data_IF_416954049779
#
_entry.id   IF_416954049779
#
_cell.length_a   1.000
_cell.length_b   1.000
_cell.length_c   1.000
_cell.angle_alpha   90.00
_cell.angle_beta   90.00
_cell.angle_gamma   90.00
#
_symmetry.space_group_name_H-M   'P 1'
#
loop_
_entity.id
_entity.type
_entity.pdbx_description
1 polymer ?
#
# COMPACT_ATOMS: atom_id res chain seq x y z
N UNK A 1 1.02 -14.49 19.36
CA UNK A 1 -0.25 -13.95 18.78
C UNK A 1 0.67 -13.88 17.61
N UNK A 2 -0.03 -14.61 16.77
CA UNK A 2 -0.29 -14.84 15.41
C UNK A 2 -1.67 -14.13 14.69
N UNK A 3 -1.48 -13.10 14.66
CA UNK A 3 -2.75 -12.48 13.82
C UNK A 3 -2.21 -12.88 12.36
N UNK A 4 -2.93 -13.58 11.53
CA UNK A 4 -3.24 -13.61 10.04
C UNK A 4 -3.47 -12.02 9.97
N UNK A 5 -2.44 -11.51 9.39
CA UNK A 5 -2.21 -9.78 8.08
C UNK A 5 -2.48 -10.37 6.89
N UNK A 6 -3.58 -10.51 6.16
CA UNK A 6 -3.69 -10.67 4.71
C UNK A 6 -2.63 -9.32 3.93
N UNK A 7 -1.61 -9.50 3.51
CA UNK A 7 -0.95 -9.29 2.49
C UNK A 7 -1.68 -9.19 1.27
N UNK A 8 -2.58 -8.51 0.54
CA UNK A 8 -2.96 -8.42 -0.33
C UNK A 8 -1.79 -7.84 -1.66
N UNK A 9 -1.64 -8.52 -2.44
CA UNK A 9 -0.41 -8.57 -3.44
C UNK A 9 -1.55 -8.54 -4.68
N UNK A 10 -1.35 -7.16 -5.23
CA UNK A 10 -1.97 -7.07 -6.52
C UNK A 10 -3.30 -5.74 -5.98
N UNK A 11 -3.91 -5.06 -7.39
CA UNK A 11 -4.59 -3.99 -7.48
C UNK A 11 -5.82 -4.86 -6.96
N UNK A 12 -6.44 -4.17 -6.72
CA UNK A 12 -7.90 -5.09 -6.57
C UNK A 12 -9.08 -3.93 -6.01
N UNK A 13 -10.43 -4.26 -6.86
CA UNK A 13 -11.40 -3.36 -6.83
C UNK A 13 -12.08 -3.72 -5.42
N UNK A 14 -12.30 -2.44 -4.35
CA UNK A 14 -12.99 -3.17 -3.18
C UNK A 14 -13.26 -1.25 -2.82
N UNK A 15 -12.98 -1.18 -1.73
CA UNK A 15 -13.15 0.09 -0.79
C UNK A 15 -12.18 0.31 0.31
N UNK A 16 -10.99 0.11 0.22
CA UNK A 16 -9.52 0.39 0.89
C UNK A 16 -9.63 0.45 2.67
N UNK A 17 -9.99 -0.81 3.04
CA UNK A 17 -9.95 -0.71 4.72
C UNK A 17 -9.19 -2.00 5.17
N UNK A 18 -8.03 -1.39 5.60
CA UNK A 18 -7.54 -2.94 6.44
C UNK A 18 -8.16 -3.42 7.13
N UNK A 19 -8.76 -4.97 7.15
CA UNK A 19 -9.33 -5.38 8.42
C UNK A 19 -8.47 -6.19 8.97
N UNK A 20 -8.95 -7.08 10.55
CA UNK A 20 -7.73 -8.08 11.18
C UNK A 20 -9.42 -8.54 11.85
N UNK A 21 -9.29 -10.22 11.89
CA UNK A 21 -9.92 -10.92 12.33
C UNK A 21 -9.30 -11.50 13.48
N UNK A 22 -10.24 -11.64 14.97
CA UNK A 22 -9.57 -12.02 16.33
C UNK A 22 -10.11 -13.42 15.75
N UNK A 23 -9.07 -14.53 16.43
CA UNK A 23 -9.17 -15.96 16.11
C UNK A 23 -9.95 -16.56 16.96
N UNK A 24 -9.66 -16.04 18.16
CA UNK A 24 -10.69 -16.89 19.43
C UNK A 24 -12.05 -16.27 19.28
N UNK A 25 -12.79 -15.00 18.77
CA UNK A 25 -13.80 -14.53 18.79
C UNK A 25 -14.64 -14.74 17.66
N UNK A 26 -13.57 -14.83 16.60
CA UNK A 26 -13.93 -14.83 15.22
C UNK A 26 -14.75 -13.10 14.80
N UNK A 27 -14.83 -12.24 15.81
CA UNK A 27 -14.59 -10.35 15.09
C UNK A 27 -13.98 -9.78 14.05
N UNK A 28 -14.79 -9.19 13.06
CA UNK A 28 -13.37 -8.52 11.95
C UNK A 28 -14.01 -7.22 12.57
N UNK A 29 -12.54 -6.69 12.56
CA UNK A 29 -12.64 -5.31 13.06
C UNK A 29 -11.64 -4.37 11.74
N UNK A 30 -12.04 -2.83 12.03
CA UNK A 30 -10.84 -1.98 11.12
C UNK A 30 -9.50 -1.63 11.82
N UNK A 31 -8.77 -1.75 10.89
CA UNK A 31 -7.19 -1.44 11.71
C UNK A 31 -7.19 0.28 11.23
N UNK A 32 -7.70 0.60 9.99
CA UNK A 32 -7.36 1.91 9.44
C UNK A 32 -7.77 2.13 7.89
N UNK A 33 -8.80 2.72 7.63
CA UNK A 33 -8.75 3.42 5.74
C UNK A 33 -7.32 2.84 5.43
N UNK A 34 -7.78 3.05 3.89
CA UNK A 34 -6.39 3.29 3.06
C UNK A 34 -6.63 4.85 2.48
N UNK A 35 -5.42 5.06 2.51
CA UNK A 35 -5.17 6.87 2.19
C UNK A 35 -5.83 6.97 1.01
N UNK A 36 -6.86 8.03 0.45
CA UNK A 36 -7.29 8.31 -0.68
C UNK A 36 -8.07 7.23 -1.76
N UNK A 37 -8.69 5.76 -0.32
CA UNK A 37 -9.52 4.86 -0.86
C UNK A 37 -11.25 6.03 -0.65
N UNK A 38 -12.28 4.84 -1.66
CA UNK A 38 -13.75 5.26 -0.69
C UNK A 38 -13.74 4.96 0.61
N UNK A 39 -13.16 4.46 1.52
CA UNK A 39 -13.18 4.71 2.81
C UNK A 39 -12.62 5.71 3.39
N UNK A 40 -11.74 6.44 2.74
CA UNK A 40 -10.83 7.80 3.78
C UNK A 40 -11.85 9.00 4.13
N UNK A 41 -11.78 9.24 4.58
CA UNK A 41 -12.20 10.64 5.06
C UNK A 41 -13.95 10.51 5.47
N UNK A 42 -14.37 8.44 5.78
CA UNK A 42 -15.59 8.99 5.85
C UNK A 42 -16.12 8.44 6.83
N UNK A 43 -15.06 8.63 8.08
CA UNK A 43 -15.38 8.62 9.29
C UNK A 43 -14.99 7.11 10.32
N UNK A 44 -14.91 6.09 9.52
CA UNK A 44 -13.88 4.86 10.22
C UNK A 44 -13.02 4.94 11.13
N UNK A 45 -13.25 4.02 11.92
CA UNK A 45 -11.65 4.26 12.71
C UNK A 45 -11.61 3.18 13.12
N UNK A 46 -10.47 2.79 13.59
CA UNK A 46 -9.48 1.68 14.10
C UNK A 46 -10.69 1.12 15.50
N UNK A 47 -10.80 -0.19 15.67
CA UNK A 47 -11.84 -0.78 16.77
C UNK A 47 -13.16 -1.17 16.30
N UNK A 48 -13.53 -0.50 14.56
CA UNK A 48 -14.80 -0.38 14.09
C UNK A 48 -15.47 -1.56 13.69
N UNK A 49 -16.08 -2.11 14.21
CA UNK A 49 -17.08 -4.33 14.50
C UNK A 49 -17.43 -3.94 12.67
N UNK A 50 -16.78 -4.83 12.04
CA UNK A 50 -17.60 -5.18 10.77
C UNK A 50 -18.75 -6.26 11.15
N UNK A 51 -20.35 -5.84 11.07
CA UNK A 51 -21.33 -6.48 11.28
C UNK A 51 -22.00 -7.14 10.19
N UNK A 52 -22.09 -6.28 8.84
CA UNK A 52 -22.95 -6.95 7.73
C UNK A 52 -22.11 -6.24 6.56
N UNK A 53 -22.29 -7.15 5.42
CA UNK A 53 -21.86 -6.88 3.99
C UNK A 53 -23.33 -7.07 3.10
N UNK A 54 -24.00 -5.61 2.47
CA UNK A 54 -24.77 -5.59 1.86
C UNK A 54 -26.52 -6.41 2.65
N UNK A 55 -26.34 -7.24 2.24
CA UNK A 55 -27.59 -8.10 3.05
C UNK A 55 -27.06 -9.05 4.18
N UNK A 56 -25.84 -9.81 3.99
CA UNK A 56 -25.33 -10.62 5.11
C UNK A 56 -24.63 -9.88 6.30
N UNK A 57 -25.54 -10.94 7.22
CA UNK A 57 -24.90 -10.45 8.66
C UNK A 57 -23.54 -11.60 9.06
N UNK A 58 -22.97 -10.79 9.06
CA UNK A 58 -21.68 -11.76 9.60
C UNK A 58 -21.64 -12.77 10.40
N UNK A 59 -21.29 -13.50 10.54
CA UNK A 59 -21.00 -14.65 11.73
C UNK A 59 -19.81 -14.78 12.46
N UNK A 60 -19.69 -14.97 13.25
CA UNK A 60 -18.24 -15.22 13.84
C UNK A 60 -17.41 -16.71 13.52
N UNK A 61 -18.42 -17.80 12.96
CA UNK A 61 -17.34 -18.88 12.12
C UNK A 61 -17.23 -18.18 10.68
N UNK A 62 -17.77 -16.97 10.13
CA UNK A 62 -16.98 -16.62 8.98
C UNK A 62 -15.10 -16.60 9.02
N UNK A 63 -15.06 -16.95 7.87
CA UNK A 63 -13.39 -16.63 7.53
C UNK A 63 -13.32 -14.92 7.22
N UNK A 64 -12.30 -14.66 7.26
CA UNK A 64 -11.62 -13.12 7.25
C UNK A 64 -11.92 -12.74 5.57
N UNK A 65 -11.03 -14.00 5.10
CA UNK A 65 -11.21 -14.11 3.13
C UNK A 65 -12.34 -13.79 2.76
N UNK A 66 -13.37 -14.84 2.81
CA UNK A 66 -14.59 -15.10 2.69
C UNK A 66 -15.52 -14.02 2.68
N UNK A 67 -15.39 -12.81 3.94
CA UNK A 67 -15.98 -11.50 3.93
C UNK A 67 -15.22 -10.78 2.90
N UNK A 68 -13.84 -10.84 2.61
CA UNK A 68 -13.49 -9.89 1.83
C UNK A 68 -13.72 -10.16 0.30
N UNK A 69 -14.35 -11.11 0.19
CA UNK A 69 -14.16 -11.57 -1.03
C UNK A 69 -15.82 -11.35 -1.43
N UNK A 70 -16.52 -11.18 -0.53
CA UNK A 70 -17.97 -10.71 -0.60
C UNK A 70 -17.68 -8.82 -0.66
N UNK A 71 -16.53 -8.07 -0.22
CA UNK A 71 -16.29 -6.59 0.05
C UNK A 71 -15.83 -6.29 -1.17
N UNK A 72 -15.52 -6.70 -2.23
CA UNK A 72 -14.97 -6.90 -3.38
C UNK A 72 -15.45 -7.29 -4.38
N UNK A 73 -15.79 -6.80 -5.70
CA UNK A 73 -16.39 -7.03 -6.81
C UNK A 73 -16.08 -5.71 -8.02
N UNK A 74 -16.96 -5.52 -8.98
CA UNK A 74 -16.51 -5.03 -10.24
C UNK A 74 -16.65 -3.55 -9.71
N UNK A 75 -15.72 -2.84 -10.20
CA UNK A 75 -15.31 -1.46 -10.65
C UNK A 75 -16.60 -0.44 -10.59
N UNK A 76 -16.28 0.54 -10.35
CA UNK A 76 -17.96 1.95 -9.91
C UNK A 76 -18.69 1.00 -9.27
N UNK A 77 -19.33 -0.76 -8.84
CA UNK A 77 -20.58 -0.59 -8.54
C UNK A 77 -20.56 -0.44 -6.90
N UNK A 78 -21.59 -0.57 -6.30
CA UNK A 78 -21.49 -0.62 -4.60
C UNK A 78 -22.08 -1.43 -4.11
N UNK A 79 -21.05 -1.02 -2.54
CA UNK A 79 -21.51 -2.12 -1.50
C UNK A 79 -21.98 -1.28 -0.58
N UNK A 80 -22.80 -1.99 0.78
CA UNK A 80 -23.10 -1.26 1.91
C UNK A 80 -22.29 -2.31 3.29
N UNK A 81 -21.42 -1.87 4.04
CA UNK A 81 -20.91 -1.96 4.81
C UNK A 81 -21.60 -1.39 6.29
N UNK A 82 -22.28 -2.04 7.07
CA UNK A 82 -22.21 -1.77 8.79
C UNK A 82 -21.25 -2.27 9.42
N UNK A 83 -20.94 -1.12 10.39
CA UNK A 83 -20.06 -1.13 11.53
C UNK A 83 -20.74 -1.04 12.65
N UNK A 84 -20.21 -1.90 13.67
CA UNK A 84 -20.87 -0.95 15.35
C UNK A 84 -19.46 -0.51 16.00
N UNK A 85 -19.85 0.86 16.37
CA UNK A 85 -18.86 1.44 17.33
C UNK A 85 -19.52 1.96 18.95
N UNK A 86 -19.21 1.31 19.95
CA UNK A 86 -20.05 1.60 21.42
C UNK A 86 -21.41 1.02 20.99
N UNK A 87 -22.00 -0.19 20.68
CA UNK A 87 -23.19 -0.40 20.29
C UNK A 87 -24.16 0.68 19.48
N UNK A 88 -23.50 1.51 18.90
CA UNK A 88 -24.47 2.43 18.03
C UNK A 88 -23.92 1.44 16.25
N UNK A 89 -24.61 1.41 15.44
CA UNK A 89 -24.76 0.64 14.76
C UNK A 89 -24.78 1.98 13.12
N UNK A 90 -23.46 2.21 12.27
CA UNK A 90 -23.81 2.70 11.03
C UNK A 90 -23.25 1.73 9.54
N UNK A 91 -24.54 2.61 8.87
CA UNK A 91 -24.01 1.65 7.53
C UNK A 91 -23.28 2.98 6.23
N UNK A 92 -22.62 2.46 5.72
CA UNK A 92 -21.93 2.95 5.08
C UNK A 92 -21.77 2.64 3.37
N UNK A 93 -22.33 3.07 2.06
CA UNK A 93 -21.93 2.67 0.81
C UNK A 93 -21.14 3.29 0.67
N UNK A 94 -20.42 2.67 -0.03
CA UNK A 94 -18.74 2.63 -0.70
C UNK A 94 -18.99 2.45 -2.03
N UNK A 95 -18.52 3.07 -3.15
CA UNK A 95 -18.62 2.73 -4.58
C UNK A 95 -17.10 1.95 -4.67
N UNK A 96 -16.86 0.74 -5.26
CA UNK A 96 -15.43 -0.10 -5.18
C UNK A 96 -14.42 0.75 -6.47
N UNK A 97 -13.16 0.79 -6.11
CA UNK A 97 -12.16 1.52 -7.09
C UNK A 97 -11.18 0.45 -6.99
N UNK A 98 -10.66 0.88 -7.96
CA UNK A 98 -8.87 -0.16 -7.47
C UNK A 98 -8.20 0.55 -6.51
N UNK A 99 -7.83 -0.16 -5.70
CA UNK A 99 -7.00 0.00 -4.10
C UNK A 99 -5.99 0.02 -4.79
N UNK A 100 -5.08 0.76 -4.61
CA UNK A 100 -3.78 0.70 -4.38
C UNK A 100 -3.04 0.63 -3.05
N UNK A 101 -2.10 -0.65 -2.80
CA UNK A 101 -1.53 -0.66 -1.79
C UNK A 101 -0.27 0.69 -1.64
N UNK A 102 -0.28 1.91 -0.89
CA UNK A 102 0.62 2.39 -0.46
C UNK A 102 1.97 1.84 -0.36
N UNK A 103 2.89 1.78 -1.14
CA UNK A 103 4.18 0.87 -0.69
C UNK A 103 5.19 2.10 -0.49
N UNK A 104 4.83 3.64 -0.64
CA UNK A 104 5.66 4.41 -0.59
C UNK A 104 5.00 5.33 0.65
N UNK A 105 5.61 5.90 1.60
CA UNK A 105 5.30 6.54 2.45
C UNK A 105 7.09 8.27 2.42
N UNK A 106 5.97 9.60 2.23
CA UNK A 106 6.78 10.47 2.64
C UNK A 106 6.49 11.33 3.72
N UNK A 107 7.33 11.89 4.25
CA UNK A 107 7.43 12.69 5.21
C UNK A 107 9.05 13.94 5.22
N UNK A 108 7.91 15.18 5.11
CA UNK A 108 8.90 16.16 5.74
C UNK A 108 9.69 16.26 6.66
N UNK A 109 11.16 16.13 7.17
CA UNK A 109 11.61 15.90 8.62
C UNK A 109 12.44 17.45 8.94
N UNK A 110 12.60 18.35 9.27
CA UNK A 110 13.56 19.26 9.88
C UNK A 110 14.74 19.15 9.13
N UNK A 111 15.19 20.66 8.99
CA UNK A 111 16.66 20.96 8.08
C UNK A 111 16.02 20.90 6.36
N UNK A 112 15.14 20.63 6.45
CA UNK A 112 14.47 20.20 4.65
C UNK A 112 14.85 18.85 4.44
N UNK A 113 14.85 18.12 4.85
CA UNK A 113 15.50 16.35 4.89
C UNK A 113 14.03 15.66 4.39
N UNK A 114 13.88 15.64 3.51
CA UNK A 114 12.91 14.33 2.72
C UNK A 114 13.21 13.25 2.93
N UNK A 115 12.15 12.21 3.76
CA UNK A 115 12.15 11.16 4.03
C UNK A 115 10.97 10.47 3.10
N UNK A 116 11.63 9.27 2.77
CA UNK A 116 10.84 8.39 1.73
C UNK A 116 11.02 6.93 2.06
N UNK A 117 10.05 6.41 2.56
CA UNK A 117 10.06 5.24 3.01
C UNK A 117 9.48 3.68 1.82
N UNK A 118 10.05 2.53 1.38
CA UNK A 118 9.42 1.83 0.91
C UNK A 118 9.34 0.93 1.35
N UNK A 119 8.16 0.23 1.27
CA UNK A 119 7.76 -0.77 2.68
C UNK A 119 8.12 -1.92 1.33
N UNK A 120 8.20 -1.97 -0.07
CA UNK A 120 8.15 -2.99 -0.17
C UNK A 120 8.15 -2.67 -1.98
N UNK A 121 8.80 -3.48 -3.23
CA UNK A 121 8.56 -3.18 -4.48
C UNK A 121 8.10 -3.78 -5.09
N UNK A 122 6.63 -3.37 -5.35
CA UNK A 122 5.59 -3.94 -6.42
C UNK A 122 5.10 -2.83 -7.81
N UNK A 123 4.66 -3.32 -8.50
CA UNK A 123 4.34 -2.66 -9.77
C UNK A 123 4.16 -1.11 -9.75
N UNK A 124 2.86 -0.46 -8.40
CA UNK A 124 2.72 0.76 -7.92
C UNK A 124 3.61 1.54 -7.53
N UNK A 125 4.97 0.97 -6.92
CA UNK A 125 5.93 1.80 -6.20
C UNK A 125 6.44 2.75 -7.01
N UNK A 126 7.06 2.20 -8.47
CA UNK A 126 8.05 3.31 -9.15
C UNK A 126 6.88 4.69 -9.37
N UNK A 127 5.65 4.28 -9.32
CA UNK A 127 4.49 5.58 -9.78
C UNK A 127 4.55 6.42 -8.36
N UNK A 128 4.58 5.50 -7.66
CA UNK A 128 4.39 5.92 -5.72
C UNK A 128 5.73 6.69 -5.34
N UNK A 129 6.92 6.39 -5.63
CA UNK A 129 7.92 7.24 -5.27
C UNK A 129 8.46 7.96 -6.35
N UNK A 130 8.07 8.44 -7.35
CA UNK A 130 8.09 8.94 -8.13
C UNK A 130 7.25 10.48 -7.71
N UNK A 131 6.06 10.23 -7.82
CA UNK A 131 5.24 11.17 -6.90
C UNK A 131 5.77 12.04 -6.10
N UNK A 132 5.87 11.10 -4.46
CA UNK A 132 6.53 10.80 -2.99
C UNK A 132 7.68 12.32 -3.68
N UNK A 133 8.77 11.73 -4.15
CA UNK A 133 10.13 12.49 -4.71
C UNK A 133 9.62 13.84 -5.24
N UNK A 134 8.55 13.58 -6.24
CA UNK A 134 7.89 15.18 -6.84
C UNK A 134 7.45 15.94 -5.84
N UNK A 135 6.88 15.51 -4.92
CA UNK A 135 6.19 16.09 -3.49
C UNK A 135 7.04 16.51 -2.73
N UNK A 136 8.00 15.65 -2.32
CA UNK A 136 9.05 16.50 -1.28
C UNK A 136 10.07 17.75 -1.93
N UNK A 137 10.16 17.48 -2.92
CA UNK A 137 11.01 18.49 -4.19
C UNK A 137 9.97 19.99 -4.28
N UNK A 138 8.50 19.67 -3.98
CA UNK A 138 7.84 20.68 -4.26
C UNK A 138 7.71 21.65 -2.71
N UNK A 139 8.23 20.81 -1.63
CA UNK A 139 7.95 21.02 -0.50
C UNK A 139 9.22 22.18 0.29
N UNK A 140 10.23 22.12 -1.19
CA UNK A 140 11.68 22.29 -0.75
C UNK A 140 12.85 21.27 0.07
N UNK A 141 12.81 20.42 -0.16
CA UNK A 141 13.88 19.02 0.32
C UNK A 141 14.83 19.11 -0.58
N UNK A 142 15.81 19.70 0.38
CA UNK A 142 17.27 19.88 -0.42
C UNK A 142 18.54 18.59 0.17
N UNK A 143 17.67 17.45 1.37
CA UNK A 143 18.38 16.38 1.06
C UNK A 143 17.35 14.80 1.59
N UNK A 144 17.64 13.72 1.08
CA UNK A 144 16.75 13.28 0.77
C UNK A 144 17.32 11.26 1.78
N UNK A 145 16.30 10.70 2.73
CA UNK A 145 16.16 9.64 3.33
C UNK A 145 15.35 8.55 2.47
N UNK A 146 16.05 7.57 1.85
CA UNK A 146 15.28 6.40 1.36
C UNK A 146 15.20 5.62 2.73
N UNK A 147 14.05 4.69 3.14
CA UNK A 147 13.76 3.91 4.04
C UNK A 147 13.68 2.40 3.49
N UNK A 148 14.52 1.16 3.33
CA UNK A 148 13.88 0.21 3.22
C UNK A 148 14.30 -0.85 4.50
N UNK A 149 13.74 -0.38 5.45
CA UNK A 149 13.85 -1.02 6.85
C UNK A 149 12.82 -1.76 6.50
N UNK A 150 12.78 -3.02 7.27
CA UNK A 150 11.61 -4.22 6.87
C UNK A 150 11.31 -4.19 5.72
N UNK A 151 11.92 -3.74 4.23
CA UNK A 151 11.31 -4.30 2.96
C UNK A 151 11.72 -5.31 2.90
N UNK A 152 10.96 -6.41 2.37
CA UNK A 152 11.31 -8.06 2.61
C UNK A 152 11.75 -7.52 0.68
N UNK A 153 11.92 -6.86 0.09
CA UNK A 153 11.97 -6.90 -1.65
C UNK A 153 10.90 -6.83 -2.50
N UNK A 154 10.73 -7.39 -3.79
CA UNK A 154 10.06 -7.67 -4.45
C UNK A 154 10.47 -7.59 -5.97
N UNK A 155 9.58 -6.81 -6.69
CA UNK A 155 9.83 -6.66 -8.41
C UNK A 155 11.06 -6.44 -8.51
N UNK A 156 12.06 -7.06 -8.83
CA UNK A 156 13.47 -6.56 -9.91
C UNK A 156 13.41 -5.31 -10.58
N UNK A 157 12.58 -4.99 -11.66
CA UNK A 157 12.36 -4.23 -12.14
C UNK A 157 11.88 -2.94 -11.63
N UNK A 158 10.92 -2.85 -10.83
CA UNK A 158 10.74 -1.78 -9.86
C UNK A 158 11.77 -1.46 -9.04
N UNK A 159 12.95 -1.99 -8.62
CA UNK A 159 14.25 -1.82 -7.96
C UNK A 159 14.53 -0.83 -9.19
N UNK A 160 14.84 -1.38 -10.49
CA UNK A 160 15.94 -0.93 -11.65
C UNK A 160 15.02 0.14 -11.65
N UNK A 161 14.10 0.88 -12.23
CA UNK A 161 13.26 1.77 -12.26
C UNK A 161 13.33 2.40 -11.00
N UNK A 162 13.40 2.31 -10.10
CA UNK A 162 13.61 3.55 -9.41
C UNK A 162 14.54 4.13 -8.96
N UNK A 163 16.26 3.04 -8.65
CA UNK A 163 17.06 3.17 -9.18
C UNK A 163 17.82 4.21 -10.21
N UNK A 164 17.24 3.93 -11.65
CA UNK A 164 17.45 5.06 -12.80
C UNK A 164 16.73 6.40 -12.41
N UNK A 165 15.77 6.29 -11.45
CA UNK A 165 15.57 7.99 -10.79
C UNK A 165 16.17 8.72 -9.97
N UNK A 166 17.38 7.92 -9.51
CA UNK A 166 18.50 8.35 -8.49
C UNK A 166 19.89 8.85 -8.64
N UNK A 167 20.16 7.00 -9.74
CA UNK A 167 21.82 7.06 -10.29
C UNK A 167 22.20 7.52 -11.40
N UNK A 168 22.86 7.75 -11.47
CA UNK A 168 23.68 8.39 -12.53
C UNK A 168 23.24 6.99 -13.63
N UNK A 169 23.25 7.54 -15.32
CA UNK A 169 23.23 6.33 -16.40
C UNK A 169 24.27 5.81 -16.14
N UNK A 170 23.90 4.27 -16.17
CA UNK A 170 24.83 3.18 -16.21
C UNK A 170 24.09 1.67 -15.69
N UNK A 171 24.91 0.93 -15.26
CA UNK A 171 24.68 -0.14 -15.20
C UNK A 171 23.83 -0.22 -13.52
N UNK A 172 22.72 -0.88 -13.38
CA UNK A 172 22.14 -0.64 -12.30
C UNK A 172 22.59 -2.29 -11.22
N UNK A 173 22.00 -3.29 -12.26
CA UNK A 173 21.93 -4.34 -11.48
C UNK A 173 22.43 -5.40 -12.03
N UNK A 174 22.98 -6.72 -11.89
CA UNK A 174 23.29 -7.92 -13.20
C UNK A 174 22.72 -8.99 -12.49
N UNK A 175 22.06 -9.77 -13.59
CA UNK A 175 21.59 -11.42 -12.68
C UNK A 175 22.49 -12.62 -13.14
N UNK A 176 23.14 -13.27 -12.77
CA UNK A 176 24.04 -14.25 -13.22
C UNK A 176 23.27 -15.78 -12.99
N UNK A 177 23.16 -16.74 -14.26
CA UNK A 177 22.61 -17.91 -14.09
C UNK A 177 23.72 -19.13 -13.57
N UNK A 178 23.20 -20.02 -13.18
CA UNK A 178 24.03 -21.36 -12.90
C UNK A 178 25.23 -21.32 -13.93
N UNK A 179 25.08 -21.25 -14.87
CA UNK A 179 26.14 -21.19 -16.47
C UNK A 179 26.29 -20.22 -16.51
N UNK A 180 27.00 -18.94 -15.59
CA UNK A 180 27.61 -17.96 -15.85
C UNK A 180 27.11 -17.01 -16.69
N UNK A 181 26.26 -17.02 -17.32
CA UNK A 181 25.03 -16.06 -18.29
C UNK A 181 24.73 -14.78 -17.30
N UNK A 182 25.04 -13.61 -17.74
CA UNK A 182 24.91 -12.48 -17.06
C UNK A 182 23.73 -11.63 -18.02
N UNK A 183 22.68 -11.51 -17.39
CA UNK A 183 21.93 -10.49 -18.03
C UNK A 183 22.04 -9.10 -16.79
N UNK A 184 22.20 -7.64 -17.84
CA UNK A 184 22.20 -6.50 -17.12
C UNK A 184 21.20 -5.84 -17.40
N UNK A 185 20.75 -4.90 -16.23
CA UNK A 185 19.57 -4.13 -15.86
C UNK A 185 20.27 -2.95 -16.40
N UNK A 186 20.24 -1.45 -17.15
CA UNK A 186 20.93 -0.42 -17.42
C UNK A 186 19.96 0.46 -17.16
N UNK A 187 20.30 1.94 -16.62
CA UNK A 187 19.10 2.97 -16.75
C UNK A 187 20.01 3.68 -18.08
N UNK A 188 19.54 3.97 -19.04
CA UNK A 188 19.56 4.59 -20.11
C UNK A 188 18.99 5.98 -19.99
N UNK A 189 18.31 6.30 -18.87
CA UNK A 189 18.24 8.12 -18.70
C UNK A 189 19.07 9.01 -17.94
N UNK A 190 18.62 9.98 -18.12
CA UNK A 190 19.73 10.76 -17.73
C UNK A 190 19.24 11.84 -16.42
N UNK A 191 18.34 10.98 -15.30
CA UNK A 191 17.19 11.18 -14.99
C UNK A 191 18.20 11.57 -13.24
N UNK A 192 19.80 11.80 -12.81
CA UNK A 192 20.20 11.74 -11.57
C UNK A 192 19.77 12.76 -10.75
N UNK A 193 19.09 12.05 -9.21
CA UNK A 193 18.99 12.69 -7.99
C UNK A 193 20.25 13.99 -7.94
N UNK A 194 19.81 15.08 -8.00
CA UNK A 194 20.88 16.33 -7.52
C UNK A 194 20.70 16.67 -6.24
N UNK A 195 20.52 15.99 -5.11
CA UNK A 195 20.02 16.19 -3.73
C UNK A 195 21.37 15.09 -3.02
N UNK A 196 22.18 15.07 -1.34
CA UNK A 196 22.41 14.46 -1.10
C UNK A 196 21.06 13.25 -0.80
N UNK A 197 21.92 12.04 -0.84
CA UNK A 197 21.28 11.06 -0.32
C UNK A 197 21.28 9.91 0.95
N UNK A 198 21.15 9.31 1.60
CA UNK A 198 21.38 8.46 2.74
C UNK A 198 20.11 7.22 2.84
#
# INVERSE_FOLDING_TARGET
RRQRQMCIRDSYYGVGIYLTQDIKTGIITVVKPVKGSPADGSGLKKGDILTKVGNYKLKTSDALDDIVKKIKGAEGTKVKLTFTRNQTSKTYTFTRQSIENPTVETKMLQDKVGYLQITEFDEVTVSQFRSGLKSLKKQGAKKLIIDLRDNPGGLLTSVVDIAGQILPKGTIVYTEDKNGNKKYYKDTKNEQLDMPLC
#
